data_IF_956301129299
#
_entry.id   IF_956301129299
#
_cell.length_a   1.000
_cell.length_b   1.000
_cell.length_c   1.000
_cell.angle_alpha   90.00
_cell.angle_beta   90.00
_cell.angle_gamma   90.00
#
_symmetry.space_group_name_H-M   'P 1'
#
loop_
_entity.id
_entity.type
_entity.pdbx_description
1 polymer ?
#
# COMPACT_ATOMS: atom_id res chain seq x y z
N UNK A 1 -4.27 -6.52 -17.72
CA UNK A 1 -3.32 -5.71 -17.66
C UNK A 1 -2.45 -5.62 -19.31
N UNK A 2 -2.94 -4.68 -20.50
CA UNK A 2 -2.41 -5.00 -21.62
C UNK A 2 -0.76 -5.00 -22.13
N UNK A 3 -0.19 -5.80 -22.24
CA UNK A 3 1.01 -5.58 -22.61
C UNK A 3 1.59 -5.00 -24.05
N UNK A 4 0.93 -4.46 -24.87
CA UNK A 4 1.03 -3.43 -25.73
C UNK A 4 0.58 -2.32 -25.61
N UNK A 5 1.48 -1.53 -25.12
CA UNK A 5 1.58 0.18 -25.22
C UNK A 5 2.03 0.83 -26.21
N UNK A 6 1.66 0.99 -27.21
CA UNK A 6 3.12 1.46 -28.53
C UNK A 6 4.25 2.85 -28.06
N UNK A 7 3.66 2.97 -26.78
CA UNK A 7 4.87 4.07 -26.11
C UNK A 7 5.02 3.05 -24.99
N UNK A 8 6.59 3.32 -24.35
CA UNK A 8 7.12 2.59 -23.32
C UNK A 8 6.22 1.81 -22.90
N UNK A 9 6.49 0.41 -22.34
CA UNK A 9 5.41 -0.11 -21.28
C UNK A 9 6.09 -0.09 -20.02
N UNK A 10 5.21 0.02 -19.21
CA UNK A 10 5.23 0.21 -17.16
C UNK A 10 4.72 -0.71 -16.82
N UNK A 11 4.62 -1.16 -15.70
CA UNK A 11 4.13 -1.98 -14.87
C UNK A 11 4.28 -1.56 -13.39
N UNK A 12 3.21 -1.40 -12.75
CA UNK A 12 3.09 -1.33 -11.43
C UNK A 12 3.54 -2.39 -10.15
N UNK A 13 4.78 -2.85 -9.92
CA UNK A 13 5.14 -3.83 -8.69
C UNK A 13 4.59 -3.71 -7.29
N UNK A 14 3.37 -2.57 -7.07
CA UNK A 14 2.96 -2.56 -5.78
C UNK A 14 2.38 -1.07 -5.58
N UNK A 15 1.30 -1.31 -4.97
CA UNK A 15 0.73 0.22 -4.41
C UNK A 15 0.44 0.03 -2.71
N UNK A 16 1.13 1.17 -1.83
CA UNK A 16 1.01 1.57 -0.86
C UNK A 16 -0.28 1.54 0.16
N UNK A 17 -0.40 1.91 1.39
CA UNK A 17 -1.96 1.38 2.05
C UNK A 17 -2.72 2.72 1.44
N UNK A 18 -2.18 3.43 1.39
CA UNK A 18 -3.39 4.49 0.66
C UNK A 18 -3.32 4.81 -0.72
N UNK A 19 -3.17 3.77 -1.60
CA UNK A 19 -3.18 3.89 -2.98
C UNK A 19 -1.80 4.50 -3.62
N UNK A 20 -0.90 4.47 -2.73
CA UNK A 20 0.36 5.37 -2.91
C UNK A 20 1.14 4.35 -4.28
N UNK A 21 1.25 4.25 -5.67
CA UNK A 21 1.08 3.63 -6.55
C UNK A 21 2.72 3.70 -7.02
N UNK A 22 3.20 2.48 -6.86
CA UNK A 22 5.01 2.83 -7.40
C UNK A 22 4.68 1.87 -9.10
N UNK A 23 6.05 2.63 -9.60
CA UNK A 23 5.56 2.35 -11.30
C UNK A 23 7.16 2.34 -11.97
N UNK A 24 6.87 0.96 -12.43
CA UNK A 24 9.02 0.92 -13.11
C UNK A 24 8.20 1.40 -14.71
N UNK A 25 8.78 1.93 -15.44
CA UNK A 25 8.80 2.78 -16.77
C UNK A 25 10.23 2.53 -17.76
N UNK A 26 9.74 1.41 -18.36
CA UNK A 26 11.28 0.95 -19.56
C UNK A 26 10.64 1.34 -21.16
N UNK A 27 11.61 2.21 -21.39
CA UNK A 27 12.11 3.07 -22.57
C UNK A 27 12.99 2.10 -23.51
N UNK A 28 13.37 2.48 -24.47
CA UNK A 28 14.22 1.32 -25.86
C UNK A 28 15.37 1.72 -25.26
N UNK A 29 16.06 0.45 -25.74
CA UNK A 29 17.49 0.47 -25.30
C UNK A 29 18.29 1.34 -26.21
N UNK A 30 18.26 1.43 -27.16
CA UNK A 30 18.93 2.80 -28.47
C UNK A 30 18.30 3.89 -27.76
N UNK A 31 19.07 4.67 -27.59
CA UNK A 31 18.90 6.25 -27.28
C UNK A 31 18.05 7.08 -28.27
N UNK A 32 18.29 6.41 -29.68
CA UNK A 32 17.52 7.27 -30.22
C UNK A 32 16.50 6.38 -30.88
N UNK A 33 15.86 5.75 -30.34
CA UNK A 33 14.52 5.45 -30.11
C UNK A 33 13.04 5.47 -29.01
N UNK A 34 14.16 5.70 -28.05
CA UNK A 34 13.61 6.58 -26.48
C UNK A 34 13.11 7.96 -26.72
N UNK A 35 11.81 7.80 -26.08
CA UNK A 35 10.88 9.13 -26.05
C UNK A 35 11.34 10.54 -25.97
N UNK A 36 12.50 10.87 -25.08
CA UNK A 36 14.32 11.51 -25.25
C UNK A 36 14.96 10.80 -25.07
N UNK A 37 16.03 11.40 -26.11
CA UNK A 37 17.62 10.11 -26.54
C UNK A 37 17.95 10.62 -25.56
N UNK A 38 18.53 11.33 -24.21
CA UNK A 38 18.61 11.99 -23.16
C UNK A 38 18.21 11.29 -21.62
N UNK A 39 17.16 10.96 -22.48
CA UNK A 39 16.54 10.15 -20.69
C UNK A 39 17.13 8.76 -20.43
N UNK A 40 16.75 8.30 -19.15
CA UNK A 40 17.53 7.10 -18.98
C UNK A 40 16.28 5.87 -19.20
N UNK A 41 16.87 5.14 -19.30
CA UNK A 41 16.03 3.56 -20.18
C UNK A 41 15.42 2.58 -19.33
N UNK A 42 15.69 2.94 -17.42
CA UNK A 42 14.64 2.77 -16.74
C UNK A 42 14.28 3.71 -15.98
N UNK A 43 13.03 3.83 -15.76
CA UNK A 43 12.44 5.01 -14.22
C UNK A 43 11.45 4.35 -13.47
N UNK A 44 12.00 4.60 -12.00
CA UNK A 44 11.19 3.60 -11.07
C UNK A 44 10.43 5.21 -10.17
N UNK A 45 9.45 4.81 -9.62
CA UNK A 45 8.53 6.36 -9.06
C UNK A 45 8.07 5.65 -8.43
N UNK A 46 7.66 6.20 -7.08
CA UNK A 46 6.70 5.95 -6.37
C UNK A 46 5.63 7.38 -6.46
N UNK A 47 4.25 7.36 -6.12
CA UNK A 47 3.47 8.45 -6.17
C UNK A 47 3.27 8.49 -4.67
N UNK A 48 3.08 9.92 -4.30
CA UNK A 48 2.30 9.83 -2.79
C UNK A 48 1.04 10.20 -2.66
N UNK A 49 0.92 10.56 -1.35
CA UNK A 49 -0.86 10.19 -1.61
C UNK A 49 -1.89 11.05 -1.49
N UNK A 50 -1.26 12.20 -1.89
CA UNK A 50 -1.27 13.31 -2.78
C UNK A 50 -1.89 13.66 -4.27
N UNK A 51 -0.95 12.12 -4.69
CA UNK A 51 -0.16 11.76 -6.47
C UNK A 51 0.67 12.74 -6.97
N UNK A 52 1.65 13.24 -6.17
CA UNK A 52 2.78 13.80 -6.53
C UNK A 52 4.17 12.70 -7.04
N UNK A 53 4.90 12.21 -8.21
CA UNK A 53 5.29 11.60 -8.13
C UNK A 53 6.42 11.57 -8.13
N UNK A 54 7.74 10.94 -7.31
CA UNK A 54 8.68 10.88 -6.78
C UNK A 54 9.63 9.90 -7.35
N UNK A 55 10.84 10.18 -8.44
CA UNK A 55 11.88 9.39 -9.19
C UNK A 55 12.52 8.99 -7.85
N UNK A 56 12.67 7.69 -7.77
CA UNK A 56 13.24 6.84 -6.78
C UNK A 56 14.60 6.42 -7.52
N UNK A 57 14.52 5.69 -8.47
CA UNK A 57 15.35 5.54 -9.73
C UNK A 57 15.78 5.69 -10.86
N UNK A 58 16.86 5.97 -11.81
CA UNK A 58 16.72 6.82 -13.07
C UNK A 58 17.79 6.41 -13.51
N UNK A 59 17.88 4.99 -14.14
CA UNK A 59 18.99 4.51 -14.97
C UNK A 59 19.03 3.38 -15.97
N UNK A 60 20.04 2.74 -16.47
CA UNK A 60 20.46 2.01 -17.60
C UNK A 60 20.71 0.72 -16.82
N UNK A 61 20.65 0.59 -15.71
CA UNK A 61 20.76 -0.80 -15.20
C UNK A 61 19.66 -1.23 -14.95
N UNK A 62 19.32 -2.14 -15.09
CA UNK A 62 18.20 -3.03 -14.94
C UNK A 62 18.14 -4.09 -13.80
N UNK A 63 19.36 -4.66 -12.82
CA UNK A 63 19.22 -5.35 -12.05
C UNK A 63 19.31 -3.78 -10.75
N UNK A 64 19.87 -2.79 -11.20
CA UNK A 64 19.62 -1.62 -10.12
C UNK A 64 18.54 -1.19 -10.24
N UNK A 65 17.84 -1.19 -11.09
CA UNK A 65 16.03 -0.95 -11.14
C UNK A 65 15.36 -2.06 -10.58
N UNK A 66 16.12 -3.13 -10.60
CA UNK A 66 15.41 -3.86 -9.73
C UNK A 66 15.54 -4.07 -8.82
N UNK A 67 16.44 -3.79 -8.03
CA UNK A 67 17.07 -3.57 -6.65
C UNK A 67 16.09 -2.68 -6.20
N UNK A 68 15.71 -1.29 -6.42
CA UNK A 68 14.88 -0.27 -5.99
C UNK A 68 13.61 -0.69 -5.97
N UNK A 69 13.23 -1.38 -7.39
CA UNK A 69 11.51 -2.05 -6.95
C UNK A 69 11.42 -3.06 -5.68
N UNK A 70 12.60 -3.82 -5.53
CA UNK A 70 12.32 -5.38 -4.57
C UNK A 70 11.81 -4.29 -3.20
N UNK A 71 12.60 -3.39 -2.96
CA UNK A 71 13.25 -2.73 -1.50
C UNK A 71 11.42 -1.88 -1.08
N UNK A 72 11.12 -1.19 -2.48
CA UNK A 72 9.74 -1.00 -2.51
C UNK A 72 8.75 -2.11 -2.08
N UNK A 73 8.69 -3.01 -2.89
CA UNK A 73 7.75 -4.02 -2.92
C UNK A 73 7.78 -4.75 -1.13
N UNK A 74 8.75 -4.77 -0.60
CA UNK A 74 8.98 -5.24 0.69
C UNK A 74 8.33 -4.23 1.70
N UNK A 75 8.61 -2.92 1.34
CA UNK A 75 7.94 -2.30 2.25
C UNK A 75 6.73 -1.28 1.86
N UNK A 76 5.84 -2.15 1.07
CA UNK A 76 4.81 -2.21 1.07
C UNK A 76 3.92 -3.31 1.65
N UNK A 77 4.37 -4.37 1.23
CA UNK A 77 4.19 -5.31 1.92
C UNK A 77 3.42 -5.56 3.38
N UNK A 78 5.04 -5.33 4.09
CA UNK A 78 4.82 -4.90 5.80
C UNK A 78 4.57 -3.93 5.81
N UNK A 79 3.88 -2.66 5.19
CA UNK A 79 2.99 -1.72 5.45
C UNK A 79 1.72 -2.51 5.63
N UNK A 80 1.45 -3.23 4.84
CA UNK A 80 -0.37 -4.15 4.10
C UNK A 80 0.15 -4.49 5.39
N UNK A 81 0.72 -6.02 5.22
CA UNK A 81 0.28 -6.55 7.06
C UNK A 81 0.35 -6.15 8.70
N UNK A 82 0.88 -4.81 8.21
CA UNK A 82 0.54 -4.38 9.80
C UNK A 82 -0.91 -3.29 9.64
N UNK A 83 -0.96 -3.24 8.42
CA UNK A 83 -2.59 -2.68 8.25
C UNK A 83 -3.77 -3.33 8.83
N UNK A 84 -3.70 -4.51 7.98
CA UNK A 84 -4.24 -5.64 8.60
C UNK A 84 -4.30 -5.93 9.97
N UNK A 85 -3.21 -6.00 10.81
CA UNK A 85 -3.28 -6.41 12.63
C UNK A 85 -3.49 -5.48 13.17
N UNK A 86 -3.43 -4.24 12.75
CA UNK A 86 -4.15 -3.24 13.73
C UNK A 86 -5.19 -3.01 13.31
N UNK A 87 -6.26 -2.66 14.04
CA UNK A 87 -7.04 -1.63 14.09
C UNK A 87 -7.30 -0.30 13.56
N UNK A 88 -8.37 0.09 12.79
CA UNK A 88 -8.04 1.58 12.40
C UNK A 88 -7.34 2.56 13.07
N UNK A 89 -7.97 2.42 14.58
CA UNK A 89 -7.51 3.25 15.77
C UNK A 89 -6.05 3.77 16.17
N UNK A 90 -5.73 1.89 16.35
CA UNK A 90 -4.61 1.81 16.05
C UNK A 90 -3.00 2.17 15.44
N UNK A 91 -3.71 1.97 14.01
CA UNK A 91 -3.22 2.26 12.81
C UNK A 91 -2.83 4.22 12.76
N UNK A 92 -3.85 4.51 12.91
CA UNK A 92 -4.13 5.82 12.82
C UNK A 92 -3.21 6.41 14.06
N UNK A 93 -3.01 5.75 15.65
CA UNK A 93 -2.17 6.30 16.23
C UNK A 93 -0.70 6.14 16.25
N UNK A 94 -0.30 4.98 15.80
CA UNK A 94 0.91 4.45 15.40
C UNK A 94 1.55 5.61 14.24
N UNK A 95 1.29 5.73 13.50
CA UNK A 95 1.48 6.59 11.87
C UNK A 95 1.72 8.12 12.60
N UNK A 96 0.55 8.51 13.80
CA UNK A 96 0.62 9.82 13.79
C UNK A 96 2.04 9.90 15.36
N UNK A 97 2.53 9.11 15.96
CA UNK A 97 3.45 9.08 17.05
C UNK A 97 4.44 9.18 16.11
N UNK A 98 4.69 8.03 14.91
CA UNK A 98 5.91 8.43 13.83
C UNK A 98 6.52 9.53 13.88
N UNK A 99 5.82 10.51 13.32
CA UNK A 99 5.68 11.92 13.05
C UNK A 99 7.23 12.31 14.27
N UNK A 100 7.24 11.90 15.50
CA UNK A 100 7.66 12.63 16.79
C UNK A 100 8.83 12.11 17.38
N UNK A 101 8.98 10.75 17.00
CA UNK A 101 9.46 9.75 17.84
C UNK A 101 11.03 9.55 17.19
N UNK A 102 12.05 9.14 18.02
CA UNK A 102 13.09 9.27 17.34
C UNK A 102 13.59 8.45 17.05
N UNK A 103 14.53 9.32 15.90
CA UNK A 103 15.33 8.09 14.36
C UNK A 103 15.61 6.52 15.30
N UNK A 104 15.53 5.85 14.07
CA UNK A 104 15.75 4.05 14.35
C UNK A 104 14.56 3.58 15.09
N UNK A 105 13.85 4.50 15.72
CA UNK A 105 12.70 3.45 16.82
C UNK A 105 11.30 3.74 15.87
N UNK A 106 10.31 2.88 15.86
CA UNK A 106 9.09 2.94 15.44
C UNK A 106 7.94 2.74 16.58
N UNK A 107 7.34 3.47 16.43
CA UNK A 107 6.04 3.20 17.17
C UNK A 107 4.88 1.89 17.22
N UNK A 108 5.33 1.60 15.95
CA UNK A 108 4.96 -0.12 15.49
C UNK A 108 4.86 -1.21 16.71
N UNK A 109 6.47 -1.32 17.60
CA UNK A 109 6.24 -1.83 18.48
C UNK A 109 5.52 -1.97 19.61
N UNK A 110 5.18 -0.48 19.92
CA UNK A 110 4.12 -0.46 20.76
C UNK A 110 2.73 -1.15 21.06
N UNK A 111 2.32 -1.84 19.32
CA UNK A 111 1.00 -2.89 19.40
C UNK A 111 1.35 -4.01 19.07
N UNK A 112 2.24 -4.46 18.35
CA UNK A 112 2.65 -5.61 17.26
C UNK A 112 4.14 -5.56 17.42
N UNK A 113 4.91 -7.31 16.99
CA UNK A 113 5.65 -7.22 16.95
C UNK A 113 6.19 -7.23 15.63
N UNK A 114 6.65 -5.72 15.06
CA UNK A 114 7.29 -5.83 13.98
C UNK A 114 8.13 -5.88 12.82
N UNK A 115 9.24 -6.92 13.71
CA UNK A 115 10.21 -7.59 13.43
C UNK A 115 9.78 -9.10 13.15
N UNK A 116 8.71 -9.71 13.74
CA UNK A 116 7.63 -10.59 13.14
C UNK A 116 7.20 -10.43 11.69
N UNK A 117 6.16 -9.12 11.92
CA UNK A 117 5.53 -8.84 10.48
C UNK A 117 6.75 -8.79 9.13
N UNK A 118 7.90 -8.10 9.57
CA UNK A 118 8.76 -7.57 8.54
C UNK A 118 8.96 -9.29 8.07
N UNK A 119 9.43 -9.84 9.17
CA UNK A 119 9.89 -11.34 8.01
C UNK A 119 8.89 -12.11 7.89
N UNK A 120 7.83 -12.00 8.01
CA UNK A 120 6.32 -12.50 7.31
C UNK A 120 6.43 -12.22 5.70
N UNK A 121 6.54 -10.31 5.85
CA UNK A 121 6.25 -9.82 4.66
C UNK A 121 7.63 -10.32 3.91
N UNK A 122 9.10 -10.65 4.18
CA UNK A 122 10.06 -11.08 3.57
C UNK A 122 9.95 -12.24 2.93
N UNK A 123 9.45 -13.45 3.74
CA UNK A 123 8.87 -14.41 3.16
C UNK A 123 7.84 -14.37 1.85
N UNK A 124 6.65 -13.54 2.13
CA UNK A 124 6.04 -13.51 0.80
C UNK A 124 6.94 -12.80 -0.01
N UNK A 125 7.62 -11.86 -0.26
CA UNK A 125 8.03 -11.53 -1.37
C UNK A 125 9.53 -12.17 -1.56
N UNK A 126 9.79 -12.48 -1.50
CA UNK A 126 11.43 -13.28 -1.71
C UNK A 126 10.93 -14.80 -2.74
N UNK A 127 11.84 -15.05 -3.59
CA UNK A 127 12.22 -15.90 -4.15
C UNK A 127 12.43 -16.96 -3.02
N UNK A 128 12.15 -18.47 -3.02
CA UNK A 128 12.12 -19.53 -2.49
C UNK A 128 13.31 -20.06 -2.17
N UNK A 129 14.66 -19.47 -3.32
CA UNK A 129 16.31 -19.56 -3.40
C UNK A 129 16.45 -18.46 -2.44
N UNK A 130 15.98 -17.57 -2.30
CA UNK A 130 16.46 -16.32 -1.14
C UNK A 130 15.77 -16.64 0.20
N UNK A 131 14.65 -17.08 0.24
CA UNK A 131 14.00 -17.86 1.23
C UNK A 131 14.94 -18.42 2.31
N UNK A 132 15.31 -19.85 1.10
CA UNK A 132 15.69 -21.08 1.72
C UNK A 132 15.06 -21.79 2.60
N UNK A 133 14.91 -21.94 3.96
CA UNK A 133 14.04 -22.68 4.97
C UNK A 133 13.46 -21.21 5.62
N UNK A 134 13.69 -20.64 5.64
CA UNK A 134 13.12 -19.38 6.48
C UNK A 134 13.84 -19.00 7.23
N UNK A 135 15.20 -19.60 8.09
CA UNK A 135 15.95 -19.35 8.82
C UNK A 135 17.01 -17.88 9.21
N UNK A 136 16.66 -17.90 10.72
CA UNK A 136 18.04 -16.70 10.62
C UNK A 136 18.65 -16.06 9.83
N UNK A 137 19.50 -17.27 9.26
CA UNK A 137 20.74 -17.51 8.66
C UNK A 137 20.74 -16.88 7.13
N UNK A 138 19.29 -17.08 6.19
CA UNK A 138 18.93 -16.72 4.78
C UNK A 138 18.38 -14.99 5.13
N UNK A 139 18.18 -14.99 6.53
CA UNK A 139 17.37 -13.30 6.65
C UNK A 139 18.76 -12.71 6.52
N UNK A 140 19.73 -12.92 7.30
CA UNK A 140 20.83 -12.31 8.09
C UNK A 140 21.55 -12.11 6.22
N UNK A 141 21.50 -12.73 5.66
CA UNK A 141 22.29 -12.14 4.01
C UNK A 141 21.48 -11.12 3.13
N UNK A 142 20.06 -11.09 3.23
CA UNK A 142 19.37 -10.21 3.17
C UNK A 142 18.81 -8.84 3.86
N UNK A 143 19.89 -8.70 5.28
CA UNK A 143 19.72 -7.82 5.87
C UNK A 143 19.56 -6.22 5.39
N UNK A 144 20.63 -6.01 4.49
CA UNK A 144 20.47 -4.57 4.44
C UNK A 144 19.56 -4.02 3.52
N UNK A 145 18.91 -5.17 2.82
CA UNK A 145 17.82 -4.90 1.49
C UNK A 145 16.12 -4.57 3.02
N UNK A 146 16.54 -5.22 4.43
CA UNK A 146 15.05 -5.84 5.06
C UNK A 146 15.16 -4.21 5.24
N UNK A 147 16.56 -3.38 5.81
CA UNK A 147 16.25 -2.61 6.61
C UNK A 147 15.87 -1.08 5.73
N UNK A 148 16.66 -1.65 4.31
CA UNK A 148 16.37 -0.80 3.32
C UNK A 148 15.29 -0.43 3.13
N UNK A 149 14.15 -1.49 2.84
CA UNK A 149 12.60 -1.42 3.13
C UNK A 149 12.20 -1.07 3.91
N UNK A 150 12.92 -1.32 5.25
CA UNK A 150 12.21 -0.44 6.47
C UNK A 150 12.45 0.69 6.87
N UNK A 151 12.92 1.47 6.16
CA UNK A 151 13.36 2.96 6.19
C UNK A 151 12.49 3.72 5.41
N UNK A 152 11.93 2.85 3.81
CA UNK A 152 11.31 3.25 2.88
C UNK A 152 9.93 3.39 3.58
N UNK A 153 9.54 2.26 4.40
CA UNK A 153 7.89 2.09 4.91
C UNK A 153 7.57 3.25 6.38
N UNK A 154 8.79 3.20 6.96
CA UNK A 154 9.15 4.43 8.19
C UNK A 154 8.54 5.59 7.48
N UNK A 155 9.14 5.75 6.30
CA UNK A 155 9.22 7.51 6.14
C UNK A 155 7.69 7.48 5.42
N UNK A 156 7.94 6.75 4.33
CA UNK A 156 6.62 6.91 3.21
C UNK A 156 4.93 6.21 4.15
N UNK A 157 5.14 5.39 4.23
CA UNK A 157 3.99 4.63 4.41
C UNK A 157 3.39 4.51 6.38
N UNK A 158 4.59 4.18 6.98
CA UNK A 158 3.90 4.02 8.54
C UNK A 158 4.63 5.46 9.50
N UNK A 159 4.56 6.45 8.87
CA UNK A 159 4.43 8.07 9.22
C UNK A 159 3.03 8.19 8.53
N UNK A 160 2.60 9.39 8.98
CA UNK A 160 1.23 10.25 9.04
C UNK A 160 1.94 11.29 7.97
N UNK A 161 1.48 11.25 6.92
CA UNK A 161 1.46 13.12 5.79
C UNK A 161 0.42 13.67 6.64
N UNK A 162 0.25 14.81 5.81
CA UNK A 162 -0.94 15.69 6.28
C UNK A 162 -2.20 15.14 4.99
N UNK A 163 -1.96 14.81 4.47
CA UNK A 163 -3.19 13.85 3.62
C UNK A 163 -3.33 12.12 4.18
N UNK A 164 -2.51 11.78 4.85
CA UNK A 164 -1.74 10.58 5.35
C UNK A 164 -3.05 10.51 6.53
N UNK A 165 -3.04 11.40 7.53
CA UNK A 165 -3.79 11.98 8.72
C UNK A 165 -5.86 11.84 7.88
N UNK A 166 -5.59 12.86 7.05
CA UNK A 166 -6.98 12.30 6.73
C UNK A 166 -7.76 11.50 6.54
N UNK A 167 -6.76 10.70 5.60
CA UNK A 167 -7.25 9.40 5.61
C UNK A 167 -7.41 8.65 6.89
N UNK A 168 -6.68 8.84 7.70
CA UNK A 168 -6.62 8.08 8.98
C UNK A 168 -7.57 8.29 9.83
N UNK A 169 -8.02 9.44 10.04
CA UNK A 169 -9.27 9.97 10.51
C UNK A 169 -10.12 9.73 9.99
N UNK A 170 -10.47 9.48 8.57
CA UNK A 170 -11.61 8.80 8.25
C UNK A 170 -11.64 7.44 8.23
N UNK A 171 -10.75 6.83 7.95
CA UNK A 171 -10.54 5.06 8.28
C UNK A 171 -11.25 4.68 10.06
N UNK A 172 -11.35 5.33 10.98
CA UNK A 172 -11.31 5.76 12.18
C UNK A 172 -13.36 5.42 12.29
N UNK A 173 -13.80 6.58 11.63
CA UNK A 173 -15.21 6.70 11.22
C UNK A 173 -16.12 5.86 10.71
N UNK A 174 -15.65 4.86 10.05
CA UNK A 174 -16.14 3.31 9.31
C UNK A 174 -16.57 2.57 10.34
N UNK A 175 -18.18 2.26 10.46
CA UNK A 175 -18.41 1.58 11.29
C UNK A 175 -18.63 0.21 10.73
N UNK A 176 -18.30 -0.78 11.51
CA UNK A 176 -18.67 -2.43 11.14
C UNK A 176 -19.65 -3.21 11.47
N UNK A 177 -20.31 -3.45 10.11
CA UNK A 177 -21.49 -3.69 10.07
C UNK A 177 -22.47 -4.51 11.15
N UNK A 178 -21.88 -5.31 11.75
CA UNK A 178 -22.19 -6.61 12.90
C UNK A 178 -22.66 -5.16 14.12
N UNK A 179 -21.81 -4.29 14.36
CA UNK A 179 -22.28 -3.01 15.69
C UNK A 179 -23.64 -2.47 15.25
N UNK A 180 -23.53 -1.74 14.07
CA UNK A 180 -24.61 -1.81 13.48
C UNK A 180 -26.00 -2.46 13.47
N UNK A 181 -25.87 -3.50 13.53
CA UNK A 181 -26.80 -4.30 13.10
C UNK A 181 -27.26 -4.83 14.68
N UNK A 182 -26.43 -4.85 15.72
CA UNK A 182 -26.59 -4.78 17.15
C UNK A 182 -27.25 -3.72 17.30
N UNK A 183 -26.97 -2.44 17.02
CA UNK A 183 -27.56 -1.09 17.46
C UNK A 183 -28.98 -1.00 16.81
N UNK A 184 -29.60 -1.84 16.17
CA UNK A 184 -30.94 -1.64 15.45
C UNK A 184 -30.97 -0.93 14.41
N UNK A 185 -30.12 -0.69 13.71
CA UNK A 185 -30.31 0.04 12.44
C UNK A 185 -30.55 -0.97 11.15
N UNK A 186 -31.50 -0.74 10.75
CA UNK A 186 -32.48 -1.23 9.23
C UNK A 186 -31.13 -1.44 8.43
N UNK A 187 -30.52 -2.48 8.00
CA UNK A 187 -29.47 -2.55 6.88
C UNK A 187 -30.21 -3.46 5.95
N UNK A 188 -31.10 -3.12 5.31
CA UNK A 188 -32.12 -3.94 4.52
C UNK A 188 -31.75 -4.72 3.25
N UNK A 189 -30.50 -4.08 2.78
CA UNK A 189 -29.94 -4.14 2.08
C UNK A 189 -28.53 -5.07 1.87
N UNK A 190 -27.78 -5.69 2.93
CA UNK A 190 -27.30 -5.76 3.35
C UNK A 190 -27.31 -7.38 3.50
N UNK A 191 -27.01 -8.56 2.59
CA UNK A 191 -26.69 -9.91 2.70
C UNK A 191 -26.25 -10.70 3.96
N UNK A 192 -26.63 -11.65 4.40
CA UNK A 192 -25.89 -11.84 5.82
C UNK A 192 -24.73 -12.63 5.19
N UNK A 193 -23.75 -11.98 5.45
CA UNK A 193 -22.37 -11.86 5.65
C UNK A 193 -21.61 -12.47 6.75
N UNK A 194 -21.00 -13.39 7.17
CA UNK A 194 -20.49 -14.15 7.84
C UNK A 194 -18.88 -13.20 8.20
N UNK A 195 -18.78 -12.10 7.76
CA UNK A 195 -17.68 -11.29 7.58
C UNK A 195 -18.07 -9.93 7.63
N UNK A 196 -17.08 -8.96 8.75
CA UNK A 196 -17.75 -7.92 8.99
C UNK A 196 -17.05 -6.78 7.86
N UNK A 197 -18.23 -6.26 7.27
CA UNK A 197 -17.72 -5.07 6.35
C UNK A 197 -17.74 -4.29 7.42
N UNK A 198 -17.66 -3.02 6.47
CA UNK A 198 -17.19 -1.64 7.35
C UNK A 198 -18.50 -0.48 6.04
N UNK A 199 -19.08 0.27 6.80
CA UNK A 199 -19.57 1.42 6.52
C UNK A 199 -19.14 2.69 6.43
N UNK A 200 -19.26 3.56 5.39
CA UNK A 200 -18.61 5.08 5.37
C UNK A 200 -19.79 5.77 4.81
N UNK A 201 -20.07 7.27 5.51
CA UNK A 201 -20.79 8.28 4.82
C UNK A 201 -21.36 8.00 3.54
N UNK A 202 -19.86 7.16 3.16
CA UNK A 202 -19.60 8.06 1.24
C UNK A 202 -19.84 6.75 0.12
N UNK A 203 -20.22 5.20 1.15
CA UNK A 203 -19.94 4.08 0.69
C UNK A 203 -19.92 3.01 1.56
N UNK A 204 -19.57 1.79 1.03
CA UNK A 204 -19.93 0.89 2.33
C UNK A 204 -18.39 -0.58 1.37
N UNK A 205 -17.97 -1.11 2.19
CA UNK A 205 -16.74 -1.80 2.08
C UNK A 205 -17.49 -3.55 2.48
N UNK A 206 -17.65 -4.36 1.64
CA UNK A 206 -17.89 -5.48 2.03
C UNK A 206 -17.37 -7.03 1.88
N UNK A 207 -17.48 -8.05 2.77
CA UNK A 207 -15.91 -9.09 2.25
C UNK A 207 -17.32 -9.77 1.53
N UNK A 208 -15.99 -10.03 0.65
CA UNK A 208 -16.62 -11.59 -0.41
C UNK A 208 -15.44 -12.32 -1.01
N UNK A 209 -15.83 -13.43 -0.19
CA UNK A 209 -14.87 -14.83 -0.36
C UNK A 209 -14.04 -14.71 0.50
N UNK A 210 -12.70 -14.40 0.10
CA UNK A 210 -10.88 -13.93 0.53
C UNK A 210 -10.54 -12.95 0.50
N UNK A 211 -11.38 -12.10 -0.17
CA UNK A 211 -11.35 -10.89 -0.10
C UNK A 211 -12.33 -9.48 -0.02
N UNK A 212 -12.44 -8.49 -0.77
CA UNK A 212 -13.62 -7.47 -0.47
C UNK A 212 -13.71 -6.48 -1.44
N UNK A 213 -15.11 -6.41 -1.46
CA UNK A 213 -16.10 -5.09 -2.55
C UNK A 213 -16.16 -3.73 -1.93
N UNK A 214 -15.39 -3.08 -3.42
CA UNK A 214 -16.24 -1.55 -3.22
C UNK A 214 -17.11 -1.50 -4.10
N UNK A 215 -18.19 -0.89 -3.26
CA UNK A 215 -19.29 -0.54 -4.29
C UNK A 215 -19.55 0.92 -4.24
N UNK A 216 -19.07 1.44 -5.08
CA UNK A 216 -19.32 3.09 -5.50
C UNK A 216 -20.48 3.59 -6.38
N UNK A 217 -21.92 3.91 -6.15
CA UNK A 217 -22.48 4.18 -7.54
C UNK A 217 -22.97 3.09 -8.25
N UNK A 218 -22.70 3.13 -9.64
CA UNK A 218 -22.81 1.72 -10.05
C UNK A 218 -21.65 0.95 -10.93
N UNK A 219 -20.84 1.11 -9.91
CA UNK A 219 -19.30 0.18 -10.24
C UNK A 219 -19.38 -0.30 -8.86
N UNK A 220 -18.35 -2.02 -9.08
CA UNK A 220 -17.96 -2.05 -8.33
C UNK A 220 -16.76 -2.89 -8.69
N UNK A 221 -15.69 -3.27 -7.76
CA UNK A 221 -14.53 -3.20 -7.86
C UNK A 221 -13.90 -4.08 -6.55
N UNK A 222 -13.09 -4.87 -6.66
CA UNK A 222 -13.03 -6.28 -5.79
C UNK A 222 -11.02 -6.19 -5.36
N UNK A 223 -10.98 -6.18 -4.12
CA UNK A 223 -9.65 -5.98 -3.47
C UNK A 223 -9.19 -7.49 -2.62
N UNK A 224 -7.81 -7.48 -2.41
CA UNK A 224 -7.59 -8.60 -1.82
C UNK A 224 -7.89 -8.32 -0.64
N UNK A 225 -7.17 -7.12 -0.02
CA UNK A 225 -6.77 -6.75 1.70
C UNK A 225 -7.87 -5.72 1.58
N UNK A 226 -8.26 -5.37 2.81
CA UNK A 226 -9.41 -4.54 3.29
C UNK A 226 -8.63 -3.15 3.27
N UNK A 227 -7.52 -2.72 2.91
CA UNK A 227 -7.01 -1.29 3.57
C UNK A 227 -6.53 -1.11 1.96
N UNK A 228 -6.73 -1.92 1.07
CA UNK A 228 -6.83 -1.52 -0.58
C UNK A 228 -8.29 -0.74 -1.16
N UNK A 229 -9.00 -1.67 -0.19
CA UNK A 229 -10.87 -1.51 -0.56
C UNK A 229 -10.64 -0.09 0.23
N UNK A 230 -10.29 -0.35 1.15
CA UNK A 230 -10.77 1.55 1.57
C UNK A 230 -9.73 2.76 1.06
N UNK A 231 -8.98 2.59 0.70
CA UNK A 231 -7.66 2.99 -0.07
C UNK A 231 -8.36 3.76 -1.50
N UNK A 232 -9.32 3.08 -1.61
CA UNK A 232 -9.86 3.29 -3.29
C UNK A 232 -11.44 4.05 -2.96
N UNK A 233 -12.13 3.47 -2.01
CA UNK A 233 -13.40 4.24 -1.45
C UNK A 233 -12.85 6.03 -0.88
N UNK A 234 -11.37 6.30 -0.15
CA UNK A 234 -10.95 7.37 -0.20
C UNK A 234 -11.09 7.70 -0.86
N UNK A 235 -10.15 7.30 -2.00
CA UNK A 235 -9.59 7.87 -3.31
C UNK A 235 -10.63 8.59 -4.40
N UNK A 236 -11.71 7.82 -4.16
CA UNK A 236 -13.45 8.52 -5.03
C UNK A 236 -13.87 9.56 -3.87
N UNK A 237 -13.58 9.48 -2.48
CA UNK A 237 -14.28 10.68 -1.62
C UNK A 237 -13.53 11.65 -1.55
N UNK A 238 -12.08 11.86 -1.69
CA UNK A 238 -11.45 12.96 -1.72
C UNK A 238 -11.75 13.67 -2.84
N UNK A 239 -11.83 12.80 -4.14
CA UNK A 239 -11.92 13.26 -5.80
C UNK A 239 -13.45 13.74 -5.50
N UNK A 240 -14.37 13.59 -4.85
CA UNK A 240 -16.04 14.49 -4.56
C UNK A 240 -15.58 15.30 -4.06
N UNK A 241 -15.09 15.47 -2.53
CA UNK A 241 -14.94 16.75 -2.27
C UNK A 241 -13.95 17.85 -2.92
N UNK A 242 -13.34 17.68 -3.26
CA UNK A 242 -12.28 18.87 -4.25
C UNK A 242 -13.31 19.00 -5.60
N UNK A 243 -14.58 18.42 -5.59
CA UNK A 243 -15.54 19.31 -6.47
C UNK A 243 -16.32 19.88 -6.61
N UNK A 244 -16.72 20.36 -4.98
CA UNK A 244 -17.35 21.12 -4.32
C UNK A 244 -16.55 21.99 -3.39
N UNK A 245 -15.41 22.23 -3.09
CA UNK A 245 -14.47 23.47 -2.63
C UNK A 245 -14.19 24.31 -3.69
#
# INVERSE_FOLDING_TARGET
MSWRHETAPSFGPCVGPMGEAAQLWVDYELPAMREFAEAARFTFSRRDAIGELTVIYEGDDYAEALGHVAIETLACAFAHLLAEQLDPAEWREMRVRNRTIETGVCATHDFLDANIVMLAAWQATRSPAIVGNGDADALGTDLHHVNAAWEVATRHYLTASNEGSRFDDWRVTGRDVQSLATAGHDLATIPPSDSAGRVYSVGFVQAHGTGWIVNVSNTSQSFDHLIDAEAHLWSVFASDESRYS
#
